data_IF_599487907074
#
_entry.id   IF_599487907074
#
_cell.length_a   1.000
_cell.length_b   1.000
_cell.length_c   1.000
_cell.angle_alpha   90.00
_cell.angle_beta   90.00
_cell.angle_gamma   90.00
#
_symmetry.space_group_name_H-M   'P 1'
#
loop_
_entity.id
_entity.type
_entity.pdbx_description
1 polymer ?
#
# COMPACT_ATOMS: atom_id res chain seq x y z
N UNK A 1 2.46 2.53 -4.00
CA UNK A 1 1.93 2.86 -4.90
C UNK A 1 0.96 2.81 -5.46
N UNK A 2 -0.03 4.18 -5.80
CA UNK A 2 -1.80 4.27 -5.93
C UNK A 2 -1.71 4.08 -7.06
N UNK A 3 -2.85 2.85 -7.16
CA UNK A 3 -3.37 2.64 -8.74
C UNK A 3 -4.93 3.19 -8.59
N UNK A 4 -5.15 4.10 -8.82
CA UNK A 4 -6.99 4.37 -9.41
C UNK A 4 -7.93 3.27 -9.96
N UNK A 5 -8.97 3.37 -9.51
CA UNK A 5 -10.39 2.13 -10.20
C UNK A 5 -10.20 2.81 -11.33
N UNK A 6 -10.15 1.58 -11.70
CA UNK A 6 -10.99 1.46 -13.75
C UNK A 6 -11.88 1.81 -14.00
N UNK A 7 -12.88 1.25 -12.81
CA UNK A 7 -14.40 1.75 -13.13
C UNK A 7 -15.39 3.19 -13.43
N UNK A 8 -14.53 3.94 -11.69
CA UNK A 8 -14.38 5.13 -11.39
C UNK A 8 -13.91 6.00 -10.41
N UNK A 9 -12.72 6.04 -11.26
CA UNK A 9 -11.33 6.79 -10.78
C UNK A 9 -11.70 7.91 -9.57
N UNK A 10 -12.47 8.49 -9.09
CA UNK A 10 -13.04 9.63 -9.20
C UNK A 10 -13.53 9.18 -7.62
N UNK A 11 -14.44 8.28 -7.30
CA UNK A 11 -15.44 8.44 -6.26
C UNK A 11 -15.54 7.22 -5.51
N UNK A 12 -14.52 6.28 -6.52
CA UNK A 12 -14.14 4.91 -5.84
C UNK A 12 -13.43 5.05 -4.26
N UNK A 13 -13.77 3.87 -3.71
CA UNK A 13 -13.33 4.07 -2.08
C UNK A 13 -11.66 3.53 -2.34
N UNK A 14 -10.71 4.40 -1.32
CA UNK A 14 -8.74 4.23 -1.59
C UNK A 14 -9.35 2.86 -0.27
N UNK A 15 -8.71 2.13 -0.95
CA UNK A 15 -7.87 0.67 -0.19
C UNK A 15 -6.52 0.84 0.03
N UNK A 16 -6.04 0.89 1.42
CA UNK A 16 -5.04 0.66 2.16
C UNK A 16 -4.24 -0.57 2.21
N UNK A 17 -3.26 -1.21 1.24
CA UNK A 17 -2.73 -2.29 1.40
C UNK A 17 -1.19 -2.90 2.04
N UNK A 18 -1.43 -3.21 2.79
CA UNK A 18 0.00 -3.70 3.61
C UNK A 18 0.00 -4.94 3.88
N UNK A 19 1.27 -5.10 3.10
CA UNK A 19 1.78 -6.74 3.25
C UNK A 19 1.98 -7.13 4.68
N UNK A 20 1.93 -7.71 5.32
CA UNK A 20 2.57 -8.56 6.53
C UNK A 20 3.85 -8.81 7.00
N UNK A 21 4.27 -9.18 8.47
CA UNK A 21 5.68 -8.93 8.59
C UNK A 21 6.52 -8.28 8.84
N UNK A 22 7.30 -7.89 9.80
CA UNK A 22 8.39 -6.79 9.27
C UNK A 22 9.25 -7.12 8.10
N UNK A 23 9.28 -6.09 7.29
CA UNK A 23 10.08 -6.35 6.20
C UNK A 23 9.30 -6.34 4.92
N UNK A 24 8.03 -7.52 4.82
CA UNK A 24 8.04 -7.52 3.39
C UNK A 24 7.36 -6.53 2.88
N UNK A 25 7.74 -6.39 1.05
CA UNK A 25 7.10 -5.34 0.12
C UNK A 25 5.99 -5.89 0.04
N UNK A 26 4.81 -4.50 0.10
CA UNK A 26 3.63 -4.84 -0.19
C UNK A 26 3.58 -4.66 -1.95
N UNK A 27 4.10 -4.38 -2.51
CA UNK A 27 4.32 -5.01 -3.81
C UNK A 27 4.31 -6.30 -4.30
N UNK A 28 4.59 -7.24 -3.84
CA UNK A 28 3.96 -8.47 -3.21
C UNK A 28 2.75 -8.70 -3.65
N UNK A 29 1.89 -7.71 -3.05
CA UNK A 29 0.12 -7.70 -2.62
C UNK A 29 -0.16 -7.41 -4.45
N UNK A 30 0.53 -6.15 -5.13
CA UNK A 30 0.37 -5.80 -6.54
C UNK A 30 0.42 -6.52 -7.07
N UNK A 31 1.33 -6.97 -7.34
CA UNK A 31 1.79 -8.33 -8.54
C UNK A 31 1.46 -9.60 -8.23
N UNK A 32 1.67 -10.07 -7.40
CA UNK A 32 1.10 -11.66 -6.94
C UNK A 32 -0.32 -11.81 -6.29
N UNK A 33 -1.52 -10.94 -5.52
CA UNK A 33 -2.31 -11.33 -5.20
C UNK A 33 -3.50 -10.37 -5.54
N UNK A 34 -4.04 -8.87 -5.60
CA UNK A 34 -5.19 -8.18 -5.74
C UNK A 34 -4.15 -6.90 -6.88
N UNK A 35 -3.52 -6.63 -7.03
CA UNK A 35 -3.17 -5.74 -7.95
C UNK A 35 -3.63 -5.81 -9.64
N UNK A 36 -3.80 -5.16 -10.28
CA UNK A 36 -4.01 -5.20 -11.73
C UNK A 36 -2.90 -5.77 -12.55
N UNK A 37 -1.79 -5.80 -12.43
CA UNK A 37 -0.78 -6.89 -12.92
C UNK A 37 0.12 -7.70 -12.02
N UNK A 38 0.81 -8.89 -12.72
CA UNK A 38 1.67 -9.94 -12.67
C UNK A 38 2.60 -9.63 -13.46
N UNK A 39 4.05 -10.43 -13.02
CA UNK A 39 4.80 -10.27 -13.81
C UNK A 39 5.04 -11.96 -14.49
N UNK A 40 5.41 -11.89 -15.36
CA UNK A 40 5.53 -13.23 -16.69
C UNK A 40 6.39 -14.08 -16.12
N UNK A 41 6.80 -15.40 -16.33
CA UNK A 41 7.32 -16.18 -15.30
C UNK A 41 8.85 -15.95 -15.62
N UNK A 42 9.39 -15.65 -16.86
CA UNK A 42 10.62 -15.18 -16.93
C UNK A 42 10.68 -13.48 -16.22
N UNK A 43 9.74 -13.20 -15.33
CA UNK A 43 9.68 -11.56 -14.58
C UNK A 43 10.19 -10.68 -15.50
N UNK A 44 10.40 -10.58 -16.71
CA UNK A 44 10.81 -9.50 -17.72
C UNK A 44 9.31 -8.59 -18.02
N UNK A 45 8.08 -9.70 -17.80
CA UNK A 45 7.02 -8.22 -18.61
C UNK A 45 6.09 -8.33 -17.35
N UNK A 46 5.19 -7.39 -17.28
CA UNK A 46 4.12 -7.04 -16.61
C UNK A 46 2.83 -7.21 -17.34
N UNK A 47 2.43 -8.61 -17.03
CA UNK A 47 0.85 -8.94 -17.23
C UNK A 47 -0.43 -8.71 -16.90
N UNK A 48 -1.53 -7.91 -17.78
CA UNK A 48 -2.84 -7.72 -17.45
C UNK A 48 -3.57 -8.68 -16.44
N UNK A 49 -3.91 -8.57 -14.72
CA UNK A 49 -5.06 -9.55 -14.14
C UNK A 49 -6.01 -9.19 -14.84
N UNK A 50 -6.53 -10.08 -15.50
CA UNK A 50 -8.49 -10.17 -15.16
C UNK A 50 -9.23 -9.66 -14.51
N UNK A 51 -8.64 -10.31 -13.25
CA UNK A 51 -9.39 -9.98 -12.13
C UNK A 51 -8.54 -9.34 -10.88
N UNK A 52 -8.84 -8.34 -10.32
CA UNK A 52 -8.07 -6.93 -9.50
C UNK A 52 -8.85 -6.27 -9.31
N UNK A 53 -8.95 -6.21 -7.76
CA UNK A 53 -9.34 -5.09 -6.69
C UNK A 53 -9.47 -3.67 -7.47
N UNK A 54 -8.59 -3.36 -8.02
CA UNK A 54 -8.33 -2.00 -8.63
C UNK A 54 -9.63 -1.76 -9.82
N UNK A 55 -9.99 -2.91 -10.55
CA UNK A 55 -11.44 -2.80 -10.84
C UNK A 55 -12.41 -1.87 -10.25
N UNK A 56 -12.70 -1.83 -8.86
CA UNK A 56 -14.00 -1.01 -8.21
C UNK A 56 -12.67 -0.33 -7.34
N UNK A 57 -11.68 -0.26 -6.61
CA UNK A 57 -11.25 0.12 -5.85
C UNK A 57 -10.40 0.90 -6.39
N UNK A 58 -10.31 2.33 -5.81
CA UNK A 58 -8.29 3.16 -5.58
C UNK A 58 -7.46 2.15 -4.63
N UNK A 59 -6.34 1.29 -5.23
CA UNK A 59 -5.70 0.48 -4.27
C UNK A 59 -4.59 1.65 -4.20
N UNK A 60 -4.27 1.40 -2.49
CA UNK A 60 -2.95 2.44 -2.58
C UNK A 60 -2.17 0.90 -1.77
N UNK A 61 -0.72 0.85 -2.28
CA UNK A 61 0.18 -0.16 -1.79
C UNK A 61 1.29 0.30 -1.04
N UNK A 62 1.46 0.42 0.29
CA UNK A 62 2.59 0.79 0.86
C UNK A 62 3.45 -0.05 1.15
N UNK A 63 4.77 0.17 1.51
CA UNK A 63 5.92 -0.35 2.13
C UNK A 63 6.20 0.18 3.45
N UNK A 64 5.91 -0.57 4.37
CA UNK A 64 5.51 -0.41 5.77
C UNK A 64 6.49 -1.30 6.89
N UNK A 65 7.54 -1.00 7.56
CA UNK A 65 8.28 0.06 8.14
C UNK A 65 9.50 0.70 7.28
N UNK A 66 10.04 1.89 7.41
CA UNK A 66 10.82 2.25 7.19
C UNK A 66 12.08 1.29 7.10
N UNK A 67 12.84 0.77 5.93
CA UNK A 67 13.68 -0.44 5.62
C UNK A 67 12.97 -1.67 5.17
N UNK A 68 11.58 -1.63 4.38
CA UNK A 68 10.63 -2.33 3.72
C UNK A 68 10.87 -2.24 2.34
N UNK A 69 11.55 -3.19 1.18
CA UNK A 69 11.27 -2.97 0.13
C UNK A 69 11.94 -1.85 -0.72
N UNK A 70 10.91 -0.79 -0.81
CA UNK A 70 11.16 0.96 -1.49
C UNK A 70 11.31 2.12 -0.38
N UNK A 71 10.87 1.69 0.69
CA UNK A 71 11.16 2.76 1.43
C UNK A 71 12.14 2.72 2.27
N UNK A 72 12.85 3.49 2.30
CA UNK A 72 14.33 3.34 2.53
C UNK A 72 14.23 5.09 3.40
N UNK A 73 16.09 4.79 3.90
CA UNK A 73 16.49 6.55 4.81
C UNK A 73 18.13 6.88 4.62
N UNK A 74 18.63 7.90 4.88
CA UNK A 74 19.90 7.71 4.86
C UNK A 74 20.32 8.09 6.01
N UNK A 75 19.17 8.21 7.01
CA UNK A 75 19.75 8.36 8.45
C UNK A 75 19.28 7.29 9.19
N UNK A 76 19.94 6.96 10.29
CA UNK A 76 19.98 6.20 10.99
C UNK A 76 18.95 5.66 12.19
N UNK A 77 18.37 7.31 12.22
CA UNK A 77 17.49 7.18 13.08
C UNK A 77 16.00 7.67 12.72
N UNK A 78 15.96 7.34 11.31
CA UNK A 78 14.46 7.03 9.99
C UNK A 78 14.14 6.18 10.38
N UNK A 79 14.90 4.93 11.33
CA UNK A 79 14.27 3.27 11.32
C UNK A 79 12.92 3.63 12.72
N UNK A 80 12.11 3.06 12.12
CA UNK A 80 11.30 2.48 13.32
C UNK A 80 11.99 1.57 14.45
N UNK A 81 11.89 2.08 15.76
CA UNK A 81 12.53 0.94 16.88
C UNK A 81 11.53 0.51 17.63
N UNK A 82 9.78 0.60 17.32
CA UNK A 82 8.87 -0.21 18.07
C UNK A 82 7.31 0.38 17.33
N UNK A 83 6.54 -0.37 17.73
CA UNK A 83 5.24 -0.25 16.78
C UNK A 83 4.73 1.10 17.04
N UNK A 84 4.90 1.86 17.74
CA UNK A 84 4.67 3.42 18.02
C UNK A 84 5.16 4.02 17.29
N UNK A 85 6.51 3.83 16.98
CA UNK A 85 6.60 4.56 15.83
C UNK A 85 6.39 4.20 14.30
N UNK A 86 6.16 2.73 14.26
CA UNK A 86 6.00 2.73 13.12
C UNK A 86 4.34 3.18 12.45
N UNK A 87 3.49 3.09 13.28
CA UNK A 87 1.68 3.94 13.65
C UNK A 87 2.33 5.63 13.31
N UNK A 88 2.62 5.69 13.90
CA UNK A 88 3.38 7.36 13.57
C UNK A 88 3.57 7.51 12.39
N UNK A 89 4.60 6.98 11.63
CA UNK A 89 5.31 6.79 11.01
C UNK A 89 4.09 6.77 9.42
N UNK A 90 3.04 6.03 9.82
CA UNK A 90 2.41 5.45 8.59
C UNK A 90 0.70 6.75 8.81
N UNK A 91 0.53 7.38 9.54
CA UNK A 91 0.16 8.32 10.06
C UNK A 91 0.37 9.30 9.33
N UNK A 92 1.87 9.95 9.50
CA UNK A 92 1.95 11.01 8.75
C UNK A 92 2.28 10.80 7.49
N UNK A 93 2.69 9.41 6.95
CA UNK A 93 2.42 9.64 5.76
C UNK A 93 0.65 9.36 4.89
N UNK A 94 0.12 9.10 5.75
CA UNK A 94 -1.60 9.21 5.77
C UNK A 94 -1.82 10.41 5.18
N UNK A 95 -1.60 11.73 6.15
CA UNK A 95 -1.48 12.69 5.98
C UNK A 95 -1.13 13.51 4.90
N UNK A 96 0.01 13.14 4.68
CA UNK A 96 0.93 13.18 3.50
C UNK A 96 0.19 13.49 1.68
N UNK A 97 -0.41 11.73 1.97
CA UNK A 97 -1.11 10.85 1.06
C UNK A 97 -1.95 11.81 0.49
N UNK A 98 -2.86 11.93 1.71
CA UNK A 98 -4.51 12.93 1.27
C UNK A 98 -4.36 14.36 1.22
N UNK A 99 -3.09 15.04 1.60
CA UNK A 99 -2.66 16.36 0.63
C UNK A 99 -2.39 16.27 -0.71
N UNK A 100 -1.73 15.46 -1.17
CA UNK A 100 -1.13 15.38 -2.21
C UNK A 100 -2.04 14.98 -3.58
N UNK A 101 -2.87 13.90 -3.08
CA UNK A 101 -4.45 13.32 -3.39
C UNK A 101 -5.43 13.98 -2.88
N UNK A 102 -5.78 15.18 -2.68
CA UNK A 102 -6.59 15.98 -2.40
C UNK A 102 -8.15 15.64 -2.23
N UNK A 103 -8.57 15.14 -4.08
CA UNK A 103 -9.09 14.36 -4.66
C UNK A 103 -10.10 13.41 -4.05
N UNK A 104 -8.92 12.46 -3.38
CA UNK A 104 -9.07 11.22 -3.05
C UNK A 104 -9.66 11.45 -1.40
N UNK A 105 -9.84 12.05 -0.41
CA UNK A 105 -9.81 12.25 0.39
C UNK A 105 -11.41 12.16 1.17
N UNK A 106 -12.13 12.88 0.33
CA UNK A 106 -13.54 12.56 0.13
C UNK A 106 -14.01 11.12 0.31
N UNK A 107 -13.34 10.23 -0.31
CA UNK A 107 -13.84 8.66 -0.86
C UNK A 107 -13.58 7.90 0.53
N UNK A 108 -14.36 7.20 0.13
CA UNK A 108 -14.31 5.66 1.91
C UNK A 108 -12.95 5.48 1.61
N UNK A 109 -12.10 5.54 3.25
CA UNK A 109 -11.15 4.86 3.29
C UNK A 109 -11.33 3.20 4.50
N UNK A 110 -10.60 2.09 3.47
CA UNK A 110 -10.49 0.89 4.17
C UNK A 110 -9.06 0.51 4.26
N UNK A 111 -8.58 0.39 5.81
CA UNK A 111 -7.32 -0.16 6.30
C UNK A 111 -7.26 -1.72 5.89
N UNK A 112 -6.63 -1.94 4.67
CA UNK A 112 -6.19 -3.70 4.47
C UNK A 112 -5.06 -4.47 4.99
N UNK A 113 -4.35 -5.67 5.18
CA UNK A 113 -3.71 -6.11 5.40
C UNK A 113 -3.68 -7.46 5.25
N UNK A 114 -2.38 -8.22 5.14
CA UNK A 114 -2.00 -9.38 5.12
C UNK A 114 -1.46 -9.97 6.22
N UNK A 115 -1.45 -11.02 6.59
CA UNK A 115 -0.79 -11.52 8.14
C UNK A 115 -0.38 -10.42 8.93
N UNK A 116 1.05 -10.24 9.68
CA UNK A 116 1.31 -9.08 10.52
C UNK A 116 0.58 -7.86 10.87
N UNK A 117 0.27 -7.42 9.41
CA UNK A 117 -0.64 -6.28 9.09
C UNK A 117 -1.86 -6.05 10.16
N UNK A 118 -2.95 -7.50 10.43
CA UNK A 118 -3.32 -7.66 11.45
C UNK A 118 -2.97 -7.26 13.13
N UNK A 119 -1.93 -7.40 13.43
CA UNK A 119 -1.55 -6.86 14.81
C UNK A 119 -2.46 -5.57 15.11
N UNK A 120 -3.05 -5.78 16.07
CA UNK A 120 -3.89 -4.97 16.68
C UNK A 120 -2.93 -3.94 17.40
N UNK A 121 -3.50 -2.07 17.47
CA UNK A 121 -2.46 -1.23 17.38
C UNK A 121 -3.37 -1.05 19.20
N UNK A 122 -2.71 -1.50 20.21
CA UNK A 122 -3.01 -0.98 21.47
C UNK A 122 -1.93 -0.32 22.16
#
# INVERSE_FOLDING_TARGET
>A
MLRHSQSDPENAPVVLWLQGGPGTTSMMGFFNENGPYYLSVDGNTAMFRELTWAQRYSMLYVDQPVGTGYSFTGDEAGYARNQTDVGRDMLEFLQQFFTMYSELAQNGFYLTGESYAGTRWH
#
